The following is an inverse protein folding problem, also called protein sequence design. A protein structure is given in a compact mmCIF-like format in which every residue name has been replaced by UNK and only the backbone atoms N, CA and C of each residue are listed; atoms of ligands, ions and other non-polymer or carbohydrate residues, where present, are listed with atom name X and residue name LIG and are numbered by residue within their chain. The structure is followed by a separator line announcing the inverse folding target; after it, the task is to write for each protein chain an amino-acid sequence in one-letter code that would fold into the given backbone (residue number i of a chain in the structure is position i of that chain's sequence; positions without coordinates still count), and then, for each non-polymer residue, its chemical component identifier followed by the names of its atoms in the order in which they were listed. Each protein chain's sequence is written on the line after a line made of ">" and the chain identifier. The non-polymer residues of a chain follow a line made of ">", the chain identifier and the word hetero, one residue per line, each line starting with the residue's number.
data_IF_594380979307
#
_entry.id   IF_594380979307
#
_cell.length_a   1.000
_cell.length_b   1.000
_cell.length_c   1.000
_cell.angle_alpha   90.00
_cell.angle_beta   90.00
_cell.angle_gamma   90.00
#
_symmetry.space_group_name_H-M   'P 1'
#
loop_
_entity.id
_entity.type
_entity.pdbx_description
1 polymer ?
#
# COMPACT_ATOMS: atom_id res chain seq x y z
N UNK A 1 -25.97 16.04 16.28
CA UNK A 1 -25.31 14.61 16.42
C UNK A 1 -25.02 14.21 15.01
N UNK A 2 -23.64 13.97 14.67
CA UNK A 2 -23.05 13.50 13.70
C UNK A 2 -21.16 13.25 13.64
N UNK A 3 -21.29 12.01 14.65
CA UNK A 3 -19.90 12.02 15.22
C UNK A 3 -18.87 11.71 13.62
N UNK A 4 -18.29 12.29 12.56
CA UNK A 4 -17.26 12.10 11.70
C UNK A 4 -15.85 11.42 12.18
N UNK A 5 -15.77 10.38 12.25
CA UNK A 5 -14.42 9.96 12.12
C UNK A 5 -14.44 9.33 10.87
N UNK A 6 -13.30 10.34 10.46
CA UNK A 6 -12.88 10.38 9.39
C UNK A 6 -11.38 9.78 9.16
N UNK A 7 -10.42 9.04 9.76
CA UNK A 7 -9.41 8.54 9.97
C UNK A 7 -8.38 8.94 8.93
N UNK A 8 -7.86 10.11 9.43
CA UNK A 8 -7.06 10.93 8.43
C UNK A 8 -6.31 11.92 9.94
N UNK A 9 -4.87 11.66 9.87
CA UNK A 9 -4.27 12.15 11.05
C UNK A 9 -4.70 13.22 11.97
N UNK A 10 -5.31 12.76 13.09
CA UNK A 10 -5.81 13.20 14.14
C UNK A 10 -4.88 14.57 14.85
N UNK A 11 -3.70 14.67 14.19
CA UNK A 11 -3.24 15.82 15.13
C UNK A 11 -2.38 16.42 13.93
N UNK A 12 -3.67 17.26 12.79
CA UNK A 12 -3.73 18.30 12.56
C UNK A 12 -4.84 18.84 11.44
N UNK A 13 -5.10 19.56 12.07
CA UNK A 13 -6.77 19.89 11.68
C UNK A 13 -6.42 20.84 10.31
N UNK A 14 -7.41 20.23 9.34
CA UNK A 14 -7.94 20.41 7.94
C UNK A 14 -7.37 21.57 6.85
N UNK A 15 -5.95 21.73 7.35
CA UNK A 15 -5.39 22.93 6.39
C UNK A 15 -4.11 22.90 6.25
N UNK A 16 -3.31 22.42 7.29
CA UNK A 16 -2.27 21.93 6.99
C UNK A 16 -1.44 20.54 7.28
N UNK A 17 -2.11 19.51 6.61
CA UNK A 17 -2.12 18.03 6.03
C UNK A 17 -1.42 18.71 4.80
N UNK A 18 -2.01 18.89 3.74
CA UNK A 18 -1.44 19.29 2.56
C UNK A 18 0.00 19.00 2.32
N UNK A 19 0.04 20.63 3.39
CA UNK A 19 1.88 21.36 3.59
C UNK A 19 2.42 20.28 4.09
N UNK A 20 2.11 19.44 5.23
CA UNK A 20 2.84 18.33 5.72
C UNK A 20 2.99 17.24 5.08
N UNK A 21 2.13 17.24 4.35
CA UNK A 21 2.39 15.60 3.21
C UNK A 21 3.39 15.98 2.30
N UNK A 22 2.92 17.39 1.35
CA UNK A 22 4.30 17.61 0.50
C UNK A 22 5.62 17.78 0.83
N UNK A 23 5.76 18.48 2.15
CA UNK A 23 7.41 18.54 2.73
C UNK A 23 7.54 17.61 3.56
N UNK A 24 6.49 16.66 3.18
CA UNK A 24 7.59 15.09 3.68
C UNK A 24 7.62 14.00 2.45
N UNK A 25 7.33 15.03 1.49
CA UNK A 25 7.60 14.40 -0.22
C UNK A 25 8.70 14.95 -0.54
N UNK A 26 9.13 16.04 0.25
CA UNK A 26 10.12 16.61 -0.47
C UNK A 26 11.06 16.14 1.00
N UNK A 27 11.00 15.77 1.71
CA UNK A 27 12.18 15.17 2.26
C UNK A 27 12.94 13.47 2.02
N UNK A 28 11.31 13.01 1.25
CA UNK A 28 11.88 11.45 0.61
C UNK A 28 12.59 11.68 -0.36
N UNK A 29 12.08 12.91 -1.48
CA UNK A 29 12.86 13.34 -2.54
C UNK A 29 14.63 13.40 -2.35
N UNK A 30 14.69 14.09 -1.39
CA UNK A 30 15.82 14.62 -0.95
C UNK A 30 16.82 13.16 -0.76
N UNK A 31 16.37 12.26 0.00
CA UNK A 31 16.74 11.07 0.70
C UNK A 31 16.65 10.53 -0.40
N UNK A 32 16.13 10.30 -1.25
CA UNK A 32 16.58 9.11 -2.49
C UNK A 32 17.55 9.38 -3.22
N UNK A 33 17.34 10.76 -3.01
CA UNK A 33 18.69 12.13 -4.39
C UNK A 33 19.58 11.44 -4.08
N UNK A 34 19.92 11.62 -2.46
CA UNK A 34 21.31 11.29 -1.78
C UNK A 34 21.32 10.03 -1.43
N UNK A 35 20.68 8.80 -1.87
CA UNK A 35 21.29 7.39 -1.98
C UNK A 35 21.73 6.86 -3.39
N UNK A 36 20.92 7.95 -4.01
CA UNK A 36 21.12 7.55 -5.29
C UNK A 36 20.12 7.00 -6.66
N UNK A 37 18.62 6.87 -5.23
CA UNK A 37 17.43 5.87 -5.94
C UNK A 37 16.08 7.17 -6.52
N UNK A 38 16.48 7.72 -6.58
CA UNK A 38 15.71 8.94 -7.06
C UNK A 38 15.58 8.90 -8.91
N UNK A 39 14.65 7.65 -9.16
CA UNK A 39 14.93 7.62 -10.57
C UNK A 39 13.24 7.32 -11.33
N UNK A 40 12.37 7.36 -10.21
CA UNK A 40 10.52 7.52 -11.03
C UNK A 40 10.58 8.16 -11.66
N UNK A 41 10.92 9.21 -11.90
CA UNK A 41 10.42 10.46 -12.85
C UNK A 41 11.43 9.81 -14.08
N UNK A 42 12.34 9.25 -14.46
CA UNK A 42 12.83 8.93 -15.26
C UNK A 42 12.38 7.71 -15.79
N UNK A 43 11.94 6.77 -15.21
CA UNK A 43 11.03 5.69 -15.38
C UNK A 43 9.71 6.02 -15.99
N UNK A 44 8.79 6.97 -15.19
CA UNK A 44 7.74 6.81 -15.95
C UNK A 44 7.96 7.71 -17.18
N UNK A 45 8.90 8.56 -17.31
CA UNK A 45 9.09 10.15 -18.92
C UNK A 45 8.90 8.16 -19.70
N UNK A 46 10.48 7.38 -19.34
CA UNK A 46 10.64 6.33 -20.64
C UNK A 46 9.13 5.57 -20.64
N UNK A 47 8.56 5.06 -19.66
CA UNK A 47 7.09 4.72 -20.23
C UNK A 47 5.74 5.11 -20.56
N UNK A 48 5.34 6.40 -20.58
CA UNK A 48 4.52 7.46 -20.66
C UNK A 48 4.16 6.79 -22.34
N UNK A 49 4.95 6.92 -23.40
CA UNK A 49 4.73 6.61 -24.69
C UNK A 49 4.41 5.29 -24.76
N UNK A 50 4.07 4.59 -23.88
CA UNK A 50 3.63 3.45 -24.22
C UNK A 50 1.88 2.69 -23.63
N UNK A 51 1.27 3.62 -24.39
CA UNK A 51 -0.29 4.02 -23.88
C UNK A 51 -0.78 2.74 -23.13
N UNK A 52 -0.71 1.40 -23.87
CA UNK A 52 -1.31 0.26 -23.52
C UNK A 52 -0.95 -0.17 -22.54
N UNK A 53 0.47 0.26 -22.01
CA UNK A 53 1.30 -0.47 -20.85
C UNK A 53 0.73 0.04 -19.87
N UNK A 54 0.68 1.72 -19.69
CA UNK A 54 -0.02 2.39 -18.60
C UNK A 54 -1.24 2.16 -17.99
N UNK A 55 -2.22 2.12 -19.73
CA UNK A 55 -3.27 1.18 -19.27
C UNK A 55 -3.51 0.48 -18.62
N UNK A 56 -2.61 -1.30 -18.89
CA UNK A 56 -2.67 -2.25 -17.96
C UNK A 56 -2.35 -1.83 -16.71
N UNK A 57 -0.96 -0.76 -16.96
CA UNK A 57 -0.82 -0.90 -15.46
C UNK A 57 -1.89 0.05 -14.38
N UNK A 58 -2.44 1.06 -15.06
CA UNK A 58 -3.73 1.35 -14.51
C UNK A 58 -4.61 0.58 -14.10
N UNK A 59 -5.46 -0.21 -14.70
CA UNK A 59 -5.89 -1.36 -14.41
C UNK A 59 -5.41 -2.58 -13.60
N UNK A 60 -3.87 -2.83 -13.67
CA UNK A 60 -3.44 -4.14 -12.34
C UNK A 60 -3.23 -2.95 -10.92
N UNK A 61 -2.47 -2.02 -11.26
CA UNK A 61 -2.77 -1.01 -10.07
C UNK A 61 -4.39 -1.18 -9.15
N UNK A 62 -5.84 -0.85 -9.88
CA UNK A 62 -6.79 -0.87 -9.19
C UNK A 62 -7.42 -1.80 -9.14
N UNK A 63 -6.94 -3.00 -9.37
CA UNK A 63 -7.86 -4.35 -9.26
C UNK A 63 -7.27 -5.89 -8.59
N UNK A 64 -5.64 -5.68 -9.03
CA UNK A 64 -4.69 -6.96 -8.43
C UNK A 64 -4.37 -7.18 -7.07
N UNK A 65 -4.08 -5.82 -6.47
CA UNK A 65 -3.92 -6.18 -5.23
C UNK A 65 -5.56 -6.51 -4.71
N UNK A 66 -6.82 -6.73 -4.73
CA UNK A 66 -8.02 -6.99 -4.38
C UNK A 66 -7.98 -8.67 -4.60
N UNK A 67 -7.78 -8.51 -5.96
CA UNK A 67 -8.45 -9.79 -6.27
C UNK A 67 -7.77 -11.08 -5.96
N UNK A 68 -5.95 -10.64 -5.96
CA UNK A 68 -5.41 -11.70 -5.89
C UNK A 68 -5.39 -11.81 -4.40
N UNK A 69 -4.91 -11.23 -3.84
CA UNK A 69 -5.06 -11.32 -2.27
C UNK A 69 -6.20 -12.21 -1.86
N UNK A 70 -7.32 -11.42 -2.01
CA UNK A 70 -8.97 -12.57 -2.04
C UNK A 70 -7.88 -13.87 -2.06
N UNK A 71 -8.34 -14.35 -3.34
CA UNK A 71 -7.31 -15.54 -4.32
C UNK A 71 -6.70 -16.31 -3.10
N UNK A 72 -5.69 -15.78 -3.09
CA UNK A 72 -4.44 -16.21 -1.81
C UNK A 72 -4.77 -16.48 -0.58
N UNK A 73 -6.04 -15.69 0.39
CA UNK A 73 -6.41 -15.74 1.47
C UNK A 73 -7.51 -17.23 1.48
N UNK A 74 -8.12 -17.18 0.06
CA UNK A 74 -9.44 -18.26 0.14
C UNK A 74 -8.07 -19.65 -0.20
N UNK A 75 -7.27 -19.67 -0.89
CA UNK A 75 -6.09 -20.71 -0.98
C UNK A 75 -5.87 -20.60 0.14
N UNK A 76 -4.97 -19.93 0.99
CA UNK A 76 -4.49 -20.58 2.12
C UNK A 76 -5.94 -21.09 3.17
N UNK A 77 -6.81 -20.57 2.99
CA UNK A 77 -7.84 -20.97 4.18
C UNK A 77 -8.26 -22.58 3.29
N UNK A 78 -8.64 -23.21 2.46
CA UNK A 78 -8.56 -24.20 1.90
C UNK A 78 -7.64 -25.07 2.23
N UNK A 79 -6.65 -24.84 1.68
CA UNK A 79 -5.22 -25.60 1.58
C UNK A 79 -4.31 -25.58 2.23
N UNK A 80 -4.39 -24.61 3.30
CA UNK A 80 -3.18 -24.63 4.16
C UNK A 80 -3.76 -24.24 5.60
N UNK A 81 -5.06 -24.76 6.33
CA UNK A 81 -5.67 -24.14 7.76
C UNK A 81 -4.97 -24.05 8.86
N UNK A 82 -3.10 -24.89 8.60
CA UNK A 82 -2.73 -25.22 9.99
C UNK A 82 -1.69 -23.90 10.13
N UNK A 83 -1.95 -23.10 8.67
CA UNK A 83 -0.96 -22.08 8.99
C UNK A 83 -1.74 -20.73 8.17
N UNK A 84 -3.10 -21.06 8.15
CA UNK A 84 -4.33 -19.55 8.12
C UNK A 84 -3.89 -18.84 8.95
N UNK A 85 -4.08 -19.39 10.16
CA UNK A 85 -4.21 -18.18 11.21
C UNK A 85 -3.13 -17.00 11.57
N UNK A 86 -1.83 -18.02 10.97
CA UNK A 86 -0.72 -16.50 11.49
C UNK A 86 -1.21 -15.76 10.10
N UNK A 87 -1.18 -16.32 8.83
CA UNK A 87 -1.04 -15.55 7.96
C UNK A 87 -1.76 -14.60 7.81
N UNK A 88 -3.40 -15.11 8.50
CA UNK A 88 -4.77 -13.77 8.56
C UNK A 88 -4.52 -12.53 9.34
N UNK A 89 -3.60 -13.24 10.77
CA UNK A 89 -3.35 -12.20 11.26
C UNK A 89 -2.67 -11.34 10.88
N UNK A 90 -1.11 -11.72 10.24
CA UNK A 90 -0.33 -10.74 9.48
C UNK A 90 -0.92 -10.09 8.93
N UNK A 91 -2.04 -10.21 7.89
CA UNK A 91 -2.46 -9.22 7.16
C UNK A 91 -3.45 -8.32 7.74
N UNK A 92 -3.83 -8.69 8.67
CA UNK A 92 -4.57 -7.56 10.14
C UNK A 92 -3.46 -6.44 10.70
N UNK A 93 -2.46 -7.10 11.43
CA UNK A 93 -1.72 -6.37 11.94
C UNK A 93 -1.15 -5.22 10.71
N UNK A 94 -0.68 -5.84 9.85
CA UNK A 94 -0.38 -5.19 8.42
C UNK A 94 -0.65 -4.18 8.14
N UNK A 95 -2.27 -4.44 8.06
CA UNK A 95 -3.51 -3.83 7.83
C UNK A 95 -3.39 -2.41 8.91
N UNK A 96 -3.23 -2.75 10.00
CA UNK A 96 -3.33 -1.60 11.61
C UNK A 96 -2.17 -0.89 11.38
N UNK A 97 -1.38 -1.30 11.12
CA UNK A 97 0.05 -0.76 11.27
C UNK A 97 0.68 0.30 9.93
N UNK A 98 -0.44 -0.59 8.84
CA UNK A 98 0.16 0.55 7.50
C UNK A 98 -0.93 2.23 7.43
N UNK A 99 -2.21 1.69 8.51
CA UNK A 99 -2.77 2.62 9.09
C UNK A 99 -2.39 3.62 10.06
N UNK A 100 -1.87 3.30 10.71
CA UNK A 100 -1.05 4.18 11.70
C UNK A 100 -0.17 4.91 11.15
N UNK A 101 0.97 4.37 10.07
CA UNK A 101 2.01 4.87 9.35
C UNK A 101 1.58 5.74 8.88
N UNK A 102 0.52 6.02 7.51
CA UNK A 102 0.55 7.03 7.41
C UNK A 102 -0.66 8.06 7.95
N UNK A 103 -0.89 7.83 8.98
CA UNK A 103 -1.55 8.77 9.74
C UNK A 103 -0.57 9.70 10.87
N UNK A 104 0.37 9.19 10.91
CA UNK A 104 1.48 10.03 11.42
C UNK A 104 2.60 10.40 10.36
N UNK A 105 2.24 9.92 9.21
CA UNK A 105 3.67 10.22 8.24
C UNK A 105 2.51 10.56 7.28
N UNK A 106 1.76 11.83 7.09
CA UNK A 106 0.95 12.00 5.15
C UNK A 106 2.29 12.22 4.26
N UNK A 107 1.57 11.48 3.37
CA UNK A 107 3.25 11.76 1.82
C UNK A 107 2.25 11.79 0.80
N UNK A 108 2.83 13.46 0.12
CA UNK A 108 2.05 13.53 -1.29
C UNK A 108 2.68 12.62 -2.03
N UNK A 109 2.04 12.05 -3.03
CA UNK A 109 2.59 10.98 -3.66
C UNK A 109 2.82 11.65 -5.15
N UNK A 110 4.18 11.25 -6.16
CA UNK A 110 4.79 11.86 -7.16
C UNK A 110 3.65 12.44 -7.84
N UNK A 111 2.21 12.00 -8.34
CA UNK A 111 1.13 12.09 -9.43
C UNK A 111 0.69 13.34 -8.91
N UNK A 112 0.49 13.42 -7.94
CA UNK A 112 0.17 15.09 -7.05
C UNK A 112 0.91 16.04 -6.64
N UNK A 113 2.81 15.92 -7.03
CA UNK A 113 3.43 17.37 -7.01
C UNK A 113 2.83 18.16 -7.95
N UNK A 114 2.82 18.03 -9.22
CA UNK A 114 2.45 18.77 -10.74
C UNK A 114 0.96 19.06 -11.01
N UNK A 115 0.60 18.05 -10.37
CA UNK A 115 -1.16 17.94 -10.43
C UNK A 115 -1.55 18.99 -9.72
N UNK A 116 -2.90 19.91 -10.69
CA UNK A 116 -3.89 21.32 -10.14
C UNK A 116 -4.81 20.32 -9.52
N UNK A 117 -4.94 21.56 -8.21
CA UNK A 117 -6.00 21.33 -7.31
C UNK A 117 -7.53 20.90 -8.00
N UNK A 118 -8.19 19.82 -7.48
CA UNK A 118 -9.33 19.73 -7.77
C UNK A 118 -10.68 21.12 -7.75
N UNK A 119 -10.88 20.78 -8.80
CA UNK A 119 -12.46 22.31 -8.39
C UNK A 119 -13.54 22.35 -7.15
N UNK A 120 -13.37 20.78 -6.91
CA UNK A 120 -14.16 20.31 -5.61
C UNK A 120 -13.36 19.56 -4.70
N UNK A 121 -13.62 20.16 -3.28
CA UNK A 121 -12.48 19.62 -2.38
C UNK A 121 -13.57 18.40 -1.83
N UNK A 122 -12.77 17.37 -2.83
CA UNK A 122 -12.29 15.87 -1.55
C UNK A 122 -11.46 15.21 -1.16
N UNK A 123 -11.79 15.50 -0.14
CA UNK A 123 -10.74 14.87 0.99
C UNK A 123 -9.40 15.41 1.86
N UNK A 124 -9.08 16.62 1.44
CA UNK A 124 -8.19 17.51 1.90
C UNK A 124 -7.98 18.68 1.20
N UNK A 125 -7.44 19.74 1.93
CA UNK A 125 -7.07 21.23 1.49
C UNK A 125 -5.88 21.02 0.31
N UNK A 126 -6.17 21.48 -1.16
CA UNK A 126 -4.80 21.66 -1.67
C UNK A 126 -4.08 22.79 -2.24
N UNK A 127 -2.98 22.47 -2.00
CA UNK A 127 -1.71 23.65 -2.22
C UNK A 127 -1.58 24.02 -3.78
N UNK A 128 -1.76 25.03 -3.91
CA UNK A 128 -1.70 25.38 -5.44
C UNK A 128 -0.95 25.18 -6.31
N UNK A 129 -0.55 24.51 -7.38
CA UNK A 129 0.25 23.86 -7.83
C UNK A 129 1.43 24.72 -8.36
N UNK A 130 1.63 25.76 -8.46
CA UNK A 130 2.71 27.01 -8.39
C UNK A 130 3.55 26.88 -7.51
N UNK A 131 2.62 26.93 -6.26
CA UNK A 131 3.11 27.24 -4.58
C UNK A 131 4.33 25.74 -4.17
N UNK A 132 4.38 24.88 -5.10
CA UNK A 132 5.02 23.78 -4.62
C UNK A 132 6.39 23.30 -5.19
N UNK A 133 6.93 23.99 -6.09
CA UNK A 133 7.92 24.26 -6.93
C UNK A 133 8.90 25.06 -5.26
N UNK A 134 10.27 23.90 -6.03
CA UNK A 134 10.96 24.46 -4.77
C UNK A 134 12.55 25.14 -5.65
N UNK A 135 13.06 26.41 -5.34
CA UNK A 135 14.43 26.83 -6.40
C UNK A 135 14.24 27.11 -7.53
N UNK A 136 12.91 27.38 -8.13
CA UNK A 136 12.80 28.33 -9.23
C UNK A 136 12.68 26.91 -10.35
N UNK A 137 12.63 25.86 -10.18
CA UNK A 137 12.23 24.56 -10.94
C UNK A 137 10.85 24.84 -11.34
N UNK A 138 10.23 24.62 -12.86
CA UNK A 138 8.69 24.67 -13.45
C UNK A 138 8.09 23.78 -12.89
N UNK A 139 8.40 22.29 -12.21
CA UNK A 139 7.28 21.31 -12.13
C UNK A 139 8.42 19.75 -11.47
N UNK A 140 7.96 18.81 -11.22
CA UNK A 140 8.20 17.61 -10.94
C UNK A 140 8.56 16.38 -11.95
N UNK A 141 8.12 16.55 -13.27
CA UNK A 141 7.87 15.84 -13.97
C UNK A 141 7.04 14.43 -14.00
N UNK A 142 6.29 14.67 -12.86
CA UNK A 142 5.13 13.41 -12.97
C UNK A 142 3.90 13.96 -13.23
N UNK A 143 3.38 12.26 -13.81
CA UNK A 143 1.92 12.54 -14.63
C UNK A 143 1.25 11.39 -13.97
N UNK A 144 0.11 12.07 -13.54
CA UNK A 144 -1.31 11.52 -12.76
C UNK A 144 -1.58 10.55 -14.51
N UNK A 145 -1.10 9.23 -14.13
CA UNK A 145 -1.49 8.12 -15.45
C UNK A 145 -3.10 7.98 -15.37
N UNK A 146 -3.87 7.84 -14.04
CA UNK A 146 -4.95 7.15 -14.04
C UNK A 146 -6.26 8.31 -14.08
N UNK A 147 -6.12 9.75 -14.21
CA UNK A 147 -6.64 10.90 -14.55
C UNK A 147 -6.29 11.02 -15.88
N UNK A 148 -5.18 11.21 -16.87
CA UNK A 148 -4.87 11.15 -17.80
C UNK A 148 -4.94 10.41 -18.77
N UNK A 149 -4.79 8.57 -18.92
CA UNK A 149 -4.77 7.63 -19.31
C UNK A 149 -6.20 7.09 -19.29
N UNK A 150 -6.88 6.99 -17.88
CA UNK A 150 -7.91 6.22 -17.55
C UNK A 150 -7.47 5.04 -17.18
N UNK A 151 -8.73 4.20 -16.98
CA UNK A 151 -8.38 2.63 -16.49
C UNK A 151 -9.98 2.47 -16.36
N UNK A 152 -10.67 0.80 -16.58
CA UNK A 152 -11.71 0.44 -16.48
C UNK A 152 -12.53 0.56 -15.37
N UNK A 153 -12.24 1.11 -14.57
CA UNK A 153 -12.16 1.69 -12.99
C UNK A 153 -11.85 3.12 -12.47
N UNK A 154 -11.93 4.08 -13.51
CA UNK A 154 -11.79 5.32 -13.04
C UNK A 154 -11.69 5.69 -11.07
N UNK A 155 -10.89 5.84 -10.24
CA UNK A 155 -11.30 5.96 -8.95
C UNK A 155 -12.25 7.34 -8.56
N UNK A 156 -12.31 8.02 -9.66
CA UNK A 156 -12.82 9.02 -9.47
C UNK A 156 -14.06 9.26 -9.53
N UNK A 157 -14.81 8.01 -9.71
CA UNK A 157 -16.37 7.89 -9.97
C UNK A 157 -17.35 6.82 -9.31
N UNK A 158 -16.38 6.03 -8.52
CA UNK A 158 -16.48 5.07 -7.44
C UNK A 158 -17.19 5.43 -5.95
N UNK A 159 -18.36 4.72 -5.14
CA UNK A 159 -19.11 4.94 -4.31
C UNK A 159 -17.15 4.59 -2.96
N UNK A 160 -16.59 4.70 -3.71
CA UNK A 160 -15.06 4.47 -2.72
C UNK A 160 -13.89 5.50 -2.95
N UNK A 161 -14.44 6.24 -3.54
CA UNK A 161 -13.42 7.16 -3.66
C UNK A 161 -13.68 8.99 -2.78
N UNK A 162 -14.78 8.90 -2.47
CA UNK A 162 -14.36 9.60 -0.91
C UNK A 162 -13.78 8.99 0.38
N UNK A 163 -13.22 7.93 0.30
CA UNK A 163 -12.72 7.18 1.34
C UNK A 163 -11.52 6.90 1.25
N UNK A 164 -10.86 7.27 0.38
CA UNK A 164 -9.20 6.72 0.14
C UNK A 164 -8.47 8.17 0.70
N UNK A 165 -7.70 8.01 1.17
CA UNK A 165 -7.08 9.25 1.64
C UNK A 165 -5.56 9.76 0.40
N UNK A 166 -5.77 10.41 0.10
CA UNK A 166 -5.11 10.65 -1.07
C UNK A 166 -3.70 10.97 -0.99
N UNK A 167 -3.41 10.96 0.49
CA UNK A 167 -1.90 11.61 0.89
C UNK A 167 -1.45 10.21 1.77
N UNK A 168 -1.42 8.89 1.49
CA UNK A 168 -0.84 7.91 2.30
C UNK A 168 -0.46 7.19 1.25
N UNK A 169 0.73 7.53 0.72
CA UNK A 169 1.71 6.87 -0.17
C UNK A 169 2.29 6.18 1.17
N UNK A 170 2.66 6.56 1.49
CA UNK A 170 4.27 6.03 3.15
C UNK A 170 2.93 5.27 4.29
N UNK A 171 3.16 4.09 4.43
CA UNK A 171 3.77 2.80 3.81
C UNK A 171 2.91 2.40 2.13
N UNK A 172 3.68 1.43 1.62
CA UNK A 172 3.24 1.31 0.74
C UNK A 172 2.31 -0.53 1.03
N UNK A 173 0.69 0.43 1.48
CA UNK A 173 0.24 -1.18 1.33
C UNK A 173 -0.33 -2.48 0.00
N UNK A 174 -0.08 -1.82 -1.16
CA UNK A 174 0.68 -2.24 -2.37
C UNK A 174 1.66 -3.50 -2.22
N UNK A 175 2.72 -2.68 -1.87
CA UNK A 175 4.19 -4.19 -1.62
C UNK A 175 3.64 -4.51 -0.42
N UNK A 176 3.34 -4.22 0.63
CA UNK A 176 2.96 -4.93 1.98
C UNK A 176 1.74 -6.37 1.69
N UNK A 177 0.63 -6.02 1.07
CA UNK A 177 0.17 -7.07 0.38
C UNK A 177 0.60 -8.12 -0.70
N UNK A 178 1.70 -7.72 -1.58
CA UNK A 178 1.69 -8.03 -2.63
C UNK A 178 3.19 -9.26 -2.61
N UNK A 179 3.72 -8.97 -1.14
CA UNK A 179 4.66 -9.64 -0.50
C UNK A 179 4.20 -10.87 0.36
N UNK A 180 3.11 -10.28 1.22
CA UNK A 180 2.11 -11.16 1.87
C UNK A 180 1.64 -12.21 1.44
N UNK A 181 0.72 -12.07 -0.23
CA UNK A 181 0.68 -12.87 -1.12
C UNK A 181 1.85 -14.21 -1.76
N UNK A 182 3.17 -13.69 -1.81
CA UNK A 182 4.18 -14.15 -2.29
C UNK A 182 4.26 -15.34 -1.02
N UNK A 183 5.15 -14.99 0.24
CA UNK A 183 5.37 -15.11 1.30
C UNK A 183 4.03 -16.24 1.54
N UNK A 184 2.88 -16.14 1.11
CA UNK A 184 1.83 -16.73 2.17
C UNK A 184 1.65 -18.20 1.38
N UNK A 185 2.18 -18.23 -0.08
CA UNK A 185 2.20 -19.28 -1.40
C UNK A 185 4.13 -19.76 -1.16
N UNK A 186 4.94 -19.19 -0.57
CA UNK A 186 6.08 -20.12 -0.31
C UNK A 186 5.88 -21.25 -0.23
N UNK A 187 5.48 -21.63 0.89
CA UNK A 187 5.46 -23.33 1.02
C UNK A 187 4.89 -23.81 0.18
N UNK A 188 4.30 -23.46 -0.91
CA UNK A 188 3.51 -24.32 -1.96
C UNK A 188 4.83 -24.34 -3.05
N UNK A 189 5.57 -23.29 -3.30
CA UNK A 189 6.40 -23.29 -4.38
C UNK A 189 7.57 -23.96 -3.88
N UNK A 190 7.77 -25.44 -4.05
CA UNK A 190 8.65 -26.27 -3.87
C UNK A 190 10.38 -26.37 -4.75
N UNK A 191 10.15 -25.41 -6.07
CA UNK A 191 11.32 -25.21 -6.68
C UNK A 191 11.18 -23.70 -6.55
N UNK A 192 12.89 -24.01 -7.18
CA UNK A 192 13.39 -22.21 -7.03
C UNK A 192 12.64 -21.36 -8.38
N UNK A 193 12.37 -21.76 -9.06
CA UNK A 193 11.50 -21.00 -10.18
C UNK A 193 10.49 -20.97 -9.92
N UNK A 194 9.62 -21.71 -9.13
CA UNK A 194 8.55 -21.00 -8.70
C UNK A 194 8.43 -20.24 -7.81
N UNK A 195 9.39 -20.16 -6.84
CA UNK A 195 9.90 -19.05 -6.05
C UNK A 195 9.89 -17.94 -6.24
N UNK A 196 11.15 -17.57 -7.18
CA UNK A 196 11.26 -16.40 -8.39
C UNK A 196 9.90 -15.76 -8.87
N UNK A 197 8.95 -16.64 -9.70
CA UNK A 197 8.06 -16.79 -10.01
C UNK A 197 6.81 -16.01 -9.11
N UNK A 198 6.78 -16.47 -7.49
CA UNK A 198 6.28 -15.73 -6.77
C UNK A 198 6.41 -14.10 -6.38
N UNK A 199 8.19 -13.83 -6.67
CA UNK A 199 8.65 -12.81 -6.37
C UNK A 199 8.45 -11.78 -7.09
N UNK A 200 7.18 -11.73 -8.91
CA UNK A 200 7.55 -11.64 -9.93
C UNK A 200 5.98 -10.39 -9.48
N UNK A 201 4.84 -11.29 -8.54
CA UNK A 201 4.45 -10.38 -8.54
C UNK A 201 4.44 -8.34 -7.31
N UNK A 202 5.28 -9.16 -6.60
CA UNK A 202 5.94 -7.83 -6.06
C UNK A 202 6.57 -6.97 -6.22
N UNK A 203 7.09 -7.41 -7.78
CA UNK A 203 8.29 -6.78 -8.06
C UNK A 203 7.22 -5.73 -9.68
N UNK A 204 6.23 -6.46 -10.01
CA UNK A 204 5.20 -5.91 -10.84
C UNK A 204 4.90 -4.51 -10.30
N UNK A 205 4.29 -4.85 -9.09
CA UNK A 205 3.28 -4.12 -8.16
C UNK A 205 4.71 -3.11 -7.85
N UNK A 206 5.40 -3.26 -7.74
CA UNK A 206 6.71 -2.14 -7.33
C UNK A 206 6.46 -1.34 -8.66
N UNK A 207 6.91 -1.87 -9.92
CA UNK A 207 6.84 -1.14 -11.02
C UNK A 207 5.72 -0.24 -11.37
N UNK A 208 4.60 -0.96 -11.28
CA UNK A 208 3.29 -0.22 -11.46
C UNK A 208 3.44 0.82 -10.18
N UNK A 209 3.31 0.86 -9.25
CA UNK A 209 2.86 2.02 -8.04
C UNK A 209 4.09 3.00 -8.38
N UNK A 210 5.26 2.64 -9.44
CA UNK A 210 6.34 3.83 -9.18
C UNK A 210 5.46 4.77 -10.85
N UNK A 211 5.53 3.76 -12.22
CA UNK A 211 4.70 4.39 -13.33
C UNK A 211 3.80 4.96 -13.24
N UNK A 212 2.76 5.12 -12.07
CA UNK A 212 1.88 5.39 -12.25
C UNK A 212 1.39 6.29 -11.51
N UNK A 213 2.95 6.87 -10.46
CA UNK A 213 2.91 8.31 -10.13
C UNK A 213 2.36 8.17 -8.17
N UNK A 214 1.83 6.23 -7.82
CA UNK A 214 1.53 6.83 -6.69
C UNK A 214 1.94 6.52 -5.68
N UNK A 215 3.42 6.51 -5.62
CA UNK A 215 4.62 5.73 -4.86
C UNK A 215 6.31 6.17 -4.98
N UNK A 216 6.73 6.31 -3.79
CA UNK A 216 8.24 6.47 -4.11
C UNK A 216 8.49 5.30 -3.63
N UNK A 217 9.91 4.62 -4.23
CA UNK A 217 10.60 3.49 -4.13
C UNK A 217 10.36 3.55 -2.74
N UNK A 218 10.76 4.40 -1.70
CA UNK A 218 11.28 4.16 0.00
C UNK A 218 9.67 3.60 0.13
N UNK A 219 8.43 4.74 -0.17
CA UNK A 219 7.38 3.61 0.56
C UNK A 219 6.93 2.49 0.14
N UNK A 220 7.59 1.81 -0.93
CA UNK A 220 7.31 0.57 -0.82
C UNK A 220 8.69 -0.49 0.45
N UNK A 221 9.70 0.38 0.38
CA UNK A 221 10.79 0.09 1.88
C UNK A 221 10.09 -0.41 2.84
N UNK A 222 8.95 1.01 2.93
CA UNK A 222 8.29 1.09 4.17
C UNK A 222 7.26 0.02 4.56
N UNK A 223 6.56 -0.50 3.00
CA UNK A 223 6.03 -1.18 2.99
C UNK A 223 6.12 -2.80 3.74
N UNK A 224 7.62 -3.02 2.89
CA UNK A 224 8.17 -4.49 3.07
C UNK A 224 8.31 -4.49 4.77
N UNK A 225 9.01 -3.61 5.44
CA UNK A 225 9.41 -3.36 6.99
C UNK A 225 7.94 -3.47 7.79
N UNK A 226 6.80 -2.58 7.14
CA UNK A 226 5.52 -3.15 8.12
C UNK A 226 4.87 -4.45 8.05
N UNK A 227 5.48 -5.18 6.62
CA UNK A 227 5.16 -6.56 5.97
C UNK A 227 5.86 -7.03 7.74
N UNK A 228 7.07 -7.15 7.29
CA UNK A 228 8.12 -7.86 8.28
C UNK A 228 7.39 -8.33 9.61
N UNK A 229 7.55 -6.33 10.47
CA UNK A 229 7.07 -6.28 11.60
C UNK A 229 5.37 -6.93 12.38
N UNK A 230 4.79 -7.29 10.79
CA UNK A 230 3.77 -7.63 10.97
C UNK A 230 3.51 -9.39 11.30
N UNK A 231 4.33 -9.44 9.73
CA UNK A 231 4.42 -11.28 9.90
C UNK A 231 5.19 -11.22 11.55
N UNK A 232 6.30 -11.12 12.11
CA UNK A 232 6.58 -11.70 13.57
C UNK A 232 5.22 -11.42 15.05
N UNK A 233 4.65 -10.16 14.53
CA UNK A 233 3.68 -9.70 15.50
C UNK A 233 2.26 -11.14 15.45
N UNK A 234 2.00 -11.27 14.08
CA UNK A 234 0.73 -12.03 13.65
C UNK A 234 1.30 -13.59 13.94
N UNK A 235 2.47 -13.69 13.85
CA UNK A 235 2.42 -15.44 14.34
C UNK A 235 2.99 -15.87 15.83
N UNK A 236 3.38 -14.11 16.70
CA UNK A 236 3.34 -14.30 17.76
C UNK A 236 1.87 -15.01 18.44
N UNK A 237 0.97 -13.87 18.06
CA UNK A 237 -0.53 -14.05 17.98
C UNK A 237 -1.30 -15.42 17.98
N UNK A 238 -0.72 -16.09 17.04
CA UNK A 238 -0.72 -17.40 16.42
C UNK A 238 -0.69 -18.34 17.78
N UNK A 239 0.80 -18.19 18.05
CA UNK A 239 1.43 -19.10 18.52
C UNK A 239 1.02 -19.05 20.19
N UNK A 240 0.39 -17.65 21.04
CA UNK A 240 -0.10 -17.56 21.88
C UNK A 240 -1.65 -18.18 22.15
N UNK A 241 -2.04 -17.87 20.84
CA UNK A 241 -3.41 -18.36 20.94
C UNK A 241 -3.91 -19.99 20.57
N UNK A 242 -2.82 -20.54 20.05
CA UNK A 242 -2.46 -22.07 20.16
C UNK A 242 -2.01 -22.58 21.39
N UNK A 243 -1.12 -21.96 21.72
CA UNK A 243 -0.95 -22.39 23.22
C UNK A 243 -2.22 -22.65 24.50
N UNK A 244 -2.50 -21.30 24.89
CA UNK A 244 -3.72 -21.20 24.87
C UNK A 244 -5.06 -22.12 24.70
N UNK A 245 -5.95 -22.64 23.75
CA UNK A 245 -6.27 -23.53 23.19
C UNK A 245 -5.97 -24.75 23.47
N UNK A 246 -4.53 -25.47 23.27
CA UNK A 246 -3.89 -26.62 23.82
C UNK A 246 -3.99 -26.66 25.08
N UNK A 247 -3.76 -25.63 26.12
CA UNK A 247 -3.74 -25.56 27.55
C UNK A 247 -5.54 -25.49 28.05
N UNK A 248 -6.65 -25.33 27.25
CA UNK A 248 -7.72 -25.37 27.82
C UNK A 248 -8.52 -26.67 27.54
N UNK A 249 -7.54 -27.91 26.54
CA UNK A 249 -8.14 -28.54 26.02
C UNK A 249 -7.71 -29.95 27.03
N UNK A 250 -6.43 -29.77 27.28
CA UNK A 250 -5.84 -30.30 28.28
C UNK A 250 -6.41 -30.11 29.92
N UNK A 251 -6.65 -28.86 30.42
CA UNK A 251 -7.53 -28.60 31.59
C UNK A 251 -9.18 -28.88 31.31
N UNK A 252 -9.84 -29.17 30.36
CA UNK A 252 -11.47 -29.62 30.28
C UNK A 252 -11.47 -31.23 30.92
N UNK A 253 -11.97 -31.20 31.64
CA UNK A 253 -12.52 -32.36 32.23
C UNK A 253 -12.52 -33.85 30.78
N UNK A 254 -12.16 -34.97 31.30
CA UNK A 254 -12.49 -36.03 30.32
C UNK A 254 -13.93 -36.58 30.67
N UNK A 255 -14.96 -35.55 29.81
CA UNK A 255 -16.24 -35.74 30.35
C UNK A 255 -16.59 -37.60 29.93
N UNK A 256 -15.96 -38.59 31.09
CA UNK A 256 -16.09 -39.90 30.43
C UNK A 256 -17.22 -40.41 29.00
N UNK A 257 -16.84 -40.57 28.44
CA UNK A 257 -17.98 -41.08 27.61
C UNK A 257 -18.16 -43.16 27.88
N UNK A 258 -18.61 -43.13 28.52
CA UNK A 258 -19.46 -44.50 28.80
C UNK A 258 -20.45 -44.40 27.97
#
# INVERSE_FOLDING_TARGET
>A
TAIRNQFGSTLVEGVSVPNHAFTNAIRVIRFERWIGLFHEETIQEWLLPHIWFIKTMNVYYGTAHFFVTLGVFIALYKFRPSVFGQWRNTLAVMTALAIIGFSLFPLMPPRLLDAPCPAAGFGAKCIPSELRTRNGAENFGFVDTIKEFGGPWAFDSGPGSKLTNQYAAMPSLHIGWSTWCAFGLWPIARKLWMRLALLIYPSVTMLCIIVTGNHFWIDGVGGLLVFAVAYFIGTEIHFINHRRLVARLVRAPQTSRD
#
